data_IF_879240007420
#
_entry.id   IF_879240007420
#
_cell.length_a   1.000
_cell.length_b   1.000
_cell.length_c   1.000
_cell.angle_alpha   90.00
_cell.angle_beta   90.00
_cell.angle_gamma   90.00
#
_symmetry.space_group_name_H-M   'P 1'
#
loop_
_entity.id
_entity.type
_entity.pdbx_description
1 polymer ?
#
# COMPACT_ATOMS: atom_id res chain seq x y z
N UNK A 1 -0.56 5.37 17.35
CA UNK A 1 0.60 5.73 16.51
C UNK A 1 0.50 6.55 15.72
N UNK A 2 1.32 7.26 14.81
CA UNK A 2 1.35 8.08 14.38
C UNK A 2 0.79 7.29 12.73
N UNK A 3 -0.33 8.56 11.85
CA UNK A 3 -0.24 7.75 10.38
C UNK A 3 0.67 7.78 9.45
N UNK A 4 1.79 8.24 9.75
CA UNK A 4 3.00 8.12 8.96
C UNK A 4 3.54 6.66 9.20
N UNK A 5 3.37 6.26 10.64
CA UNK A 5 3.96 4.59 11.45
C UNK A 5 2.99 3.34 10.75
N UNK A 6 1.38 4.08 10.45
CA UNK A 6 0.57 3.39 10.17
C UNK A 6 0.09 3.40 8.57
N UNK A 7 0.73 4.07 8.21
CA UNK A 7 0.78 4.37 6.57
C UNK A 7 2.08 3.43 6.16
N UNK A 8 2.97 3.74 6.14
CA UNK A 8 4.50 3.10 6.22
C UNK A 8 4.01 1.24 6.74
N UNK A 9 3.52 0.85 7.32
CA UNK A 9 3.52 -0.52 7.55
C UNK A 9 2.43 -1.31 6.70
N UNK A 10 0.99 -0.01 6.37
CA UNK A 10 0.22 -0.63 5.23
C UNK A 10 0.79 -1.32 3.94
N UNK A 11 1.86 0.05 4.00
CA UNK A 11 2.76 -0.06 2.45
C UNK A 11 3.26 -1.11 2.48
N UNK A 12 4.02 -1.45 3.43
CA UNK A 12 5.16 -2.56 3.45
C UNK A 12 4.22 -4.17 2.97
N UNK A 13 3.06 -4.05 3.97
CA UNK A 13 2.13 -5.30 4.07
C UNK A 13 1.96 -5.28 2.10
N UNK A 14 1.72 -4.03 1.66
CA UNK A 14 0.96 -4.25 -0.13
C UNK A 14 2.31 -4.98 -0.82
N UNK A 15 3.17 -3.98 -0.53
CA UNK A 15 4.79 -4.10 -1.35
C UNK A 15 4.60 -5.95 -0.74
N UNK A 16 4.78 -6.45 0.48
CA UNK A 16 4.82 -7.90 0.61
C UNK A 16 4.37 -8.40 -0.51
N UNK A 17 2.98 -8.31 0.18
CA UNK A 17 1.80 -9.54 -1.14
C UNK A 17 2.01 -8.64 -2.40
N UNK A 18 2.49 -7.76 -3.27
CA UNK A 18 2.47 -7.36 -4.47
C UNK A 18 3.82 -8.04 -4.62
N UNK A 19 4.89 -8.74 -4.19
CA UNK A 19 5.80 -9.23 -4.37
C UNK A 19 5.71 -10.51 -4.50
N UNK A 20 5.11 -11.70 -3.35
CA UNK A 20 5.04 -12.41 -3.43
C UNK A 20 3.97 -12.95 -4.80
N UNK A 21 2.70 -12.18 -5.16
CA UNK A 21 1.88 -12.12 -5.96
C UNK A 21 2.58 -12.30 -7.21
N UNK A 22 3.75 -10.97 -7.59
CA UNK A 22 4.70 -11.03 -9.03
C UNK A 22 5.72 -12.67 -8.78
N UNK A 23 6.07 -12.69 -7.95
CA UNK A 23 6.68 -13.90 -7.85
C UNK A 23 6.41 -15.28 -8.17
N UNK A 24 4.75 -15.77 -7.85
CA UNK A 24 3.62 -16.39 -8.55
C UNK A 24 3.66 -16.06 -9.47
N UNK A 25 3.51 -15.31 -10.56
CA UNK A 25 3.18 -14.72 -11.74
C UNK A 25 4.49 -15.13 -12.45
N UNK A 26 5.84 -14.86 -11.85
CA UNK A 26 7.03 -15.13 -12.71
C UNK A 26 7.31 -16.76 -12.78
N UNK A 27 7.17 -17.40 -11.69
CA UNK A 27 6.85 -18.91 -11.77
C UNK A 27 6.21 -19.36 -12.54
N UNK A 28 5.20 -19.15 -13.01
CA UNK A 28 3.62 -19.34 -13.35
C UNK A 28 3.80 -19.65 -14.67
N UNK A 29 4.75 -18.54 -15.61
CA UNK A 29 4.99 -18.36 -16.64
C UNK A 29 4.58 -19.51 -17.93
N UNK A 30 3.60 -18.91 -18.62
CA UNK A 30 3.06 -19.63 -19.59
C UNK A 30 2.81 -21.33 -19.69
N UNK A 31 3.04 -22.02 -18.86
CA UNK A 31 3.00 -23.74 -18.52
C UNK A 31 2.27 -23.59 -16.96
N UNK A 32 0.92 -23.21 -17.09
CA UNK A 32 -0.20 -23.26 -15.73
C UNK A 32 -0.40 -24.66 -15.24
N UNK A 33 0.54 -25.23 -14.54
CA UNK A 33 0.92 -26.55 -14.38
C UNK A 33 1.17 -27.22 -12.90
N UNK A 34 1.61 -25.43 -12.07
CA UNK A 34 2.20 -25.72 -10.69
C UNK A 34 1.22 -24.36 -9.93
N UNK A 35 0.29 -25.30 -9.48
CA UNK A 35 0.02 -25.03 -7.62
C UNK A 35 -1.31 -25.01 -7.77
N UNK A 36 -1.47 -26.03 -6.37
CA UNK A 36 -2.70 -26.01 -5.71
C UNK A 36 -3.62 -26.73 -6.12
N UNK A 37 -4.02 -28.20 -6.01
CA UNK A 37 -4.85 -29.02 -6.58
C UNK A 37 -5.83 -28.80 -5.10
N UNK A 38 -6.86 -28.64 -6.14
CA UNK A 38 -8.35 -27.87 -5.64
C UNK A 38 -8.79 -26.66 -6.08
N UNK A 39 -8.16 -25.50 -6.59
CA UNK A 39 -8.31 -24.25 -7.23
C UNK A 39 -8.39 -24.37 -8.73
N UNK A 40 -9.55 -23.35 -9.48
CA UNK A 40 -9.74 -23.23 -10.60
C UNK A 40 -8.74 -22.44 -11.00
N UNK A 41 -7.62 -23.30 -11.58
CA UNK A 41 -5.77 -22.70 -12.33
C UNK A 41 -6.67 -21.28 -12.65
N UNK A 42 -7.25 -21.06 -13.52
CA UNK A 42 -7.56 -20.44 -14.61
C UNK A 42 -7.96 -18.77 -14.06
N UNK A 43 -9.14 -19.32 -12.86
CA UNK A 43 -9.18 -17.82 -12.31
C UNK A 43 -8.31 -17.15 -11.16
N UNK A 44 -7.27 -18.27 -10.51
CA UNK A 44 -6.34 -17.69 -9.83
C UNK A 44 -5.51 -16.38 -10.55
N UNK A 45 -5.20 -16.99 -12.05
CA UNK A 45 -4.22 -16.15 -12.92
C UNK A 45 -4.76 -14.66 -13.19
N UNK A 46 -6.01 -15.37 -14.00
CA UNK A 46 -6.31 -13.82 -13.96
C UNK A 46 -7.06 -13.19 -12.98
N UNK A 47 -7.18 -13.64 -11.66
CA UNK A 47 -7.32 -12.47 -10.60
C UNK A 47 -5.69 -12.03 -10.49
N UNK A 48 -4.99 -12.40 -10.29
CA UNK A 48 -3.51 -12.15 -9.92
C UNK A 48 -3.13 -10.94 -11.10
N UNK A 49 -3.37 -11.64 -12.43
CA UNK A 49 -3.36 -10.49 -13.20
C UNK A 49 -3.97 -8.88 -13.29
N UNK A 50 -5.29 -9.37 -13.31
CA UNK A 50 -5.87 -8.01 -13.14
C UNK A 50 -5.77 -7.41 -11.79
N UNK A 51 -5.20 -7.85 -10.91
CA UNK A 51 -4.64 -6.73 -9.73
C UNK A 51 -3.43 -6.55 -9.97
N UNK A 52 -2.69 -6.68 -11.10
CA UNK A 52 -1.30 -6.40 -11.61
C UNK A 52 -0.41 -5.75 -10.46
N UNK A 53 0.62 -6.56 -9.93
CA UNK A 53 1.48 -6.60 -8.47
C UNK A 53 2.66 -5.71 -9.03
N UNK A 54 3.14 -5.25 -10.36
CA UNK A 54 4.00 -4.17 -10.64
C UNK A 54 3.16 -3.04 -10.86
N UNK A 55 1.98 -2.91 -10.68
CA UNK A 55 0.98 -1.98 -10.71
C UNK A 55 1.17 -1.38 -9.14
N UNK A 56 1.09 -2.32 -8.17
CA UNK A 56 0.88 -2.10 -6.90
C UNK A 56 2.07 -2.06 -6.33
N UNK A 57 3.08 -2.71 -6.68
CA UNK A 57 4.57 -2.06 -6.17
C UNK A 57 4.66 -0.11 -6.99
N UNK A 58 4.47 0.24 -8.09
CA UNK A 58 4.39 1.33 -8.46
C UNK A 58 3.67 2.83 -7.23
N UNK A 59 2.62 1.86 -7.22
CA UNK A 59 1.29 2.86 -5.98
C UNK A 59 2.02 2.55 -4.77
N UNK A 60 2.84 1.73 -4.39
CA UNK A 60 3.66 2.36 -3.05
C UNK A 60 4.81 2.89 -3.13
N UNK A 61 5.13 2.62 -4.37
CA UNK A 61 6.63 3.45 -4.69
C UNK A 61 5.93 5.18 -4.68
N UNK A 62 4.99 5.48 -5.39
CA UNK A 62 4.14 7.19 -5.70
C UNK A 62 4.25 7.43 -4.24
N UNK A 63 3.42 6.65 -3.14
CA UNK A 63 2.61 6.55 -1.82
C UNK A 63 3.86 7.57 -0.88
N UNK A 64 5.01 6.03 -1.04
CA UNK A 64 5.92 6.37 -0.29
C UNK A 64 6.79 7.41 -0.43
N UNK A 65 7.08 8.59 -1.66
CA UNK A 65 7.22 9.86 -2.14
C UNK A 65 6.74 10.90 -1.65
N UNK A 66 5.48 10.35 -1.75
CA UNK A 66 4.12 11.09 -0.90
C UNK A 66 4.39 11.83 0.37
N UNK A 67 4.59 10.42 1.15
CA UNK A 67 4.71 10.63 2.65
C UNK A 67 6.17 11.51 3.04
N UNK A 68 6.93 10.68 1.77
CA UNK A 68 8.80 11.80 2.21
C UNK A 68 8.32 13.32 2.37
N UNK A 69 7.82 13.54 0.85
CA UNK A 69 7.24 14.92 0.73
C UNK A 69 6.66 15.78 1.55
N UNK A 70 5.67 15.26 2.73
CA UNK A 70 4.96 15.87 3.57
C UNK A 70 5.36 15.78 4.87
N UNK A 71 6.78 14.72 4.91
CA UNK A 71 7.21 14.80 6.32
C UNK A 71 8.47 16.28 6.31
N UNK A 72 8.86 16.41 4.98
CA UNK A 72 9.72 17.26 4.65
C UNK A 72 9.39 19.16 4.55
N UNK A 73 7.72 18.79 3.86
CA UNK A 73 7.33 20.07 4.30
C UNK A 73 6.23 20.41 5.63
N UNK A 74 6.88 19.25 6.31
CA UNK A 74 6.45 19.96 8.07
C UNK A 74 7.94 20.38 8.81
N UNK A 75 8.80 19.95 7.93
CA UNK A 75 10.32 19.86 8.74
C UNK A 75 10.79 21.19 8.52
N UNK A 76 10.51 21.56 7.47
CA UNK A 76 10.49 22.93 6.47
C UNK A 76 9.39 23.92 7.33
N UNK A 77 8.43 23.88 7.85
CA UNK A 77 7.46 24.59 8.36
C UNK A 77 6.34 25.11 7.32
N UNK A 78 5.99 24.36 6.32
CA UNK A 78 5.21 24.49 5.34
C UNK A 78 3.49 24.54 5.58
N UNK A 79 3.39 24.16 7.00
CA UNK A 79 2.40 24.02 7.80
C UNK A 79 1.51 25.76 8.14
N UNK A 80 0.93 25.94 7.24
CA UNK A 80 -0.33 26.93 7.79
C UNK A 80 -1.10 26.53 8.54
N UNK A 81 -0.69 27.29 9.87
CA UNK A 81 -0.92 27.48 11.03
C UNK A 81 -0.49 26.39 12.32
N UNK A 82 -0.80 24.97 11.40
CA UNK A 82 -0.11 23.92 12.06
C UNK A 82 0.47 22.93 10.99
N UNK A 83 0.64 21.96 11.54
CA UNK A 83 1.32 20.56 10.99
C UNK A 83 0.02 19.41 10.42
N UNK A 84 -1.01 20.12 11.15
CA UNK A 84 -2.17 19.07 11.04
C UNK A 84 -3.13 19.19 10.26
N UNK A 85 -2.89 20.53 9.70
CA UNK A 85 -3.25 20.93 8.16
C UNK A 85 -2.76 20.49 7.49
N UNK A 86 -1.38 20.00 7.12
CA UNK A 86 -1.03 19.59 6.17
C UNK A 86 -1.27 17.58 5.85
N UNK A 87 -1.09 16.96 7.28
CA UNK A 87 -1.38 15.69 7.75
C UNK A 87 -2.75 15.15 7.27
N UNK A 88 -3.68 16.01 7.61
CA UNK A 88 -5.35 16.16 7.30
C UNK A 88 -5.61 15.90 5.58
N UNK A 89 -4.38 16.79 5.34
CA UNK A 89 -5.06 17.52 3.42
C UNK A 89 -4.43 16.05 2.90
N UNK A 90 -3.20 15.26 3.27
CA UNK A 90 -2.20 14.88 2.48
C UNK A 90 -2.21 13.34 2.52
N UNK A 91 -2.32 12.99 3.82
CA UNK A 91 -1.93 11.62 4.49
C UNK A 91 -3.48 10.68 5.15
N UNK A 92 -4.12 11.52 5.20
CA UNK A 92 -5.43 11.05 5.66
C UNK A 92 -6.37 10.29 4.94
N UNK A 93 -6.76 10.75 3.47
CA UNK A 93 -7.27 9.78 2.44
C UNK A 93 -6.60 8.87 2.52
N UNK A 94 -5.31 8.94 2.43
CA UNK A 94 -4.52 7.11 2.00
C UNK A 94 -4.76 6.62 2.96
N UNK A 95 -4.76 7.18 4.25
CA UNK A 95 -5.68 6.02 5.81
C UNK A 95 -6.44 5.47 5.33
N UNK A 96 -7.85 6.11 4.60
CA UNK A 96 -9.14 5.82 4.99
C UNK A 96 -9.32 4.47 4.07
N UNK A 97 -8.40 4.31 2.92
CA UNK A 97 -8.08 3.17 1.87
C UNK A 97 -7.83 2.19 3.31
N UNK A 98 -7.32 2.31 4.12
CA UNK A 98 -7.55 0.73 5.44
C UNK A 98 -7.87 1.02 6.40
N UNK A 99 -9.33 1.89 6.28
CA UNK A 99 -10.40 2.04 7.27
C UNK A 99 -11.04 1.08 7.83
N UNK A 100 -10.63 -0.06 7.22
CA UNK A 100 -11.33 -1.47 7.75
C UNK A 100 -10.32 -2.38 8.48
N UNK A 101 -8.96 -1.74 8.33
CA UNK A 101 -7.79 -2.41 9.15
C UNK A 101 -8.10 -2.00 10.48
N UNK A 102 -7.64 -3.10 11.39
CA UNK A 102 -7.90 -3.22 12.78
C UNK A 102 -7.06 -2.12 13.52
N UNK A 103 -6.02 -1.38 13.08
CA UNK A 103 -5.02 -0.86 13.50
C UNK A 103 -5.76 0.74 12.80
N UNK A 104 -6.11 0.72 11.99
CA UNK A 104 -6.90 2.20 11.70
C UNK A 104 -7.40 3.53 13.01
N UNK A 105 -8.24 1.97 13.54
CA UNK A 105 -9.17 2.99 15.33
C UNK A 105 -7.83 3.37 16.01
N UNK A 106 -6.37 3.31 15.88
CA UNK A 106 -5.20 3.43 17.15
C UNK A 106 -4.90 4.36 16.34
N UNK A 107 -4.60 5.17 15.11
CA UNK A 107 -3.90 6.11 14.84
C UNK A 107 -4.03 7.24 15.62
N UNK A 108 -3.10 7.84 16.10
CA UNK A 108 -3.19 9.04 16.43
C UNK A 108 -3.29 10.29 15.28
N UNK A 109 -4.46 11.43 15.71
CA UNK A 109 -4.88 12.18 14.76
C UNK A 109 -4.42 13.59 15.30
N UNK A 110 -3.81 13.61 16.41
CA UNK A 110 -3.31 15.11 16.90
C UNK A 110 -2.30 15.36 16.88
#
# INVERSE_FOLDING_TARGET
MTIIEFLEARLAEDEQLAHESHSILLLIGNDTRVLVEGSDERNTYRFIERFNPARVLREVAAKRALIKSTVKRIEEGWGYHDNEGIICADLRPMAEIYSEHPDFASIDWE
#
